data_IF_591113672094
#
_entry.id   IF_591113672094
#
_cell.length_a   1.000
_cell.length_b   1.000
_cell.length_c   1.000
_cell.angle_alpha   90.00
_cell.angle_beta   90.00
_cell.angle_gamma   90.00
#
_symmetry.space_group_name_H-M   'P 1'
#
loop_
_entity.id
_entity.type
_entity.pdbx_description
1 polymer ?
#
# COMPACT_ATOMS: atom_id res chain seq x y z
N UNK A 1 -27.05 -0.52 11.09
CA UNK A 1 -26.54 0.70 11.01
C UNK A 1 -25.14 0.15 9.86
N UNK A 2 -25.27 0.91 8.61
CA UNK A 2 -24.90 1.01 7.55
C UNK A 2 -23.48 2.03 7.86
N UNK A 3 -22.86 2.03 8.61
CA UNK A 3 -21.67 3.20 8.88
C UNK A 3 -20.80 2.42 7.91
N UNK A 4 -19.77 3.66 6.90
CA UNK A 4 -18.54 3.19 6.78
C UNK A 4 -17.72 3.37 7.49
N UNK A 5 -16.42 2.37 7.77
CA UNK A 5 -16.02 1.62 8.87
C UNK A 5 -14.23 2.13 8.15
N UNK A 6 -14.53 2.44 7.01
CA UNK A 6 -12.75 2.73 6.42
C UNK A 6 -13.02 2.31 4.80
N UNK A 7 -12.17 2.73 4.29
CA UNK A 7 -11.67 2.20 2.96
C UNK A 7 -10.39 1.57 2.39
N UNK A 8 -10.24 0.98 1.41
CA UNK A 8 -9.70 -0.71 1.35
C UNK A 8 -9.46 -0.62 0.05
N UNK A 9 -8.03 -0.99 -0.39
CA UNK A 9 -8.05 -0.77 -1.45
C UNK A 9 -6.98 -2.49 -0.88
N UNK A 10 -7.40 -3.10 -2.47
CA UNK A 10 -6.95 -4.75 -2.20
C UNK A 10 -6.49 -4.93 -3.48
N UNK A 11 -4.74 -5.61 -2.85
CA UNK A 11 -3.93 -5.97 -3.86
C UNK A 11 -4.01 -7.55 -4.25
N UNK A 12 -3.56 -8.29 -5.45
CA UNK A 12 -3.35 -9.56 -5.09
C UNK A 12 -1.55 -9.87 -5.92
N UNK A 13 -0.71 -10.35 -5.13
CA UNK A 13 0.41 -10.84 -5.11
C UNK A 13 0.93 -11.44 -6.04
N UNK A 14 1.83 -11.66 -6.74
CA UNK A 14 2.23 -13.63 -7.44
C UNK A 14 3.27 -13.91 -6.83
N UNK A 15 3.83 -13.33 -5.10
CA UNK A 15 4.70 -13.65 -4.45
C UNK A 15 3.88 -14.28 -3.31
N UNK A 16 4.67 -15.42 -2.51
CA UNK A 16 3.97 -15.51 -1.06
C UNK A 16 4.90 -14.74 -0.48
N UNK A 17 4.69 -15.28 1.09
CA UNK A 17 4.60 -14.27 2.12
C UNK A 17 6.04 -13.81 2.55
N UNK A 18 7.33 -15.54 2.25
CA UNK A 18 8.21 -15.76 2.78
C UNK A 18 8.99 -14.42 1.73
N UNK A 19 8.55 -14.35 0.43
CA UNK A 19 9.40 -13.58 -0.50
C UNK A 19 9.34 -12.38 0.20
N UNK A 20 8.05 -11.74 -0.06
CA UNK A 20 7.81 -10.36 0.66
C UNK A 20 8.43 -9.94 1.80
N UNK A 21 8.48 -11.11 3.00
CA UNK A 21 8.60 -11.04 4.22
C UNK A 21 11.10 -10.54 4.10
N UNK A 22 11.44 -11.60 3.17
CA UNK A 22 12.92 -11.26 2.81
C UNK A 22 13.01 -10.51 2.02
N UNK A 23 12.13 -9.86 1.29
CA UNK A 23 12.28 -8.44 0.48
C UNK A 23 11.91 -7.37 1.15
N UNK A 24 11.65 -7.23 2.30
CA UNK A 24 11.39 -6.10 3.83
C UNK A 24 10.71 -5.13 3.46
N UNK A 25 10.32 -4.89 2.29
CA UNK A 25 9.15 -4.06 1.99
C UNK A 25 8.22 -4.19 0.35
N UNK A 26 7.07 -3.65 0.25
CA UNK A 26 6.01 -3.58 -0.05
C UNK A 26 6.42 -2.08 -1.52
N UNK A 27 6.22 -2.08 -2.82
CA UNK A 27 5.94 -1.00 -3.68
C UNK A 27 4.34 -0.80 -3.88
N UNK A 28 4.28 0.77 -3.49
CA UNK A 28 2.95 1.25 -4.43
C UNK A 28 2.51 1.89 -4.88
N UNK A 29 2.17 2.45 -5.94
CA UNK A 29 2.26 4.14 -6.22
C UNK A 29 1.30 5.27 -4.92
N UNK A 30 2.43 6.10 -5.25
CA UNK A 30 1.87 6.97 -4.21
C UNK A 30 0.86 7.78 -4.62
N UNK A 31 0.64 7.59 -5.67
CA UNK A 31 -0.38 8.72 -6.50
C UNK A 31 -1.48 7.84 -5.86
N UNK A 32 -1.64 6.49 -5.80
CA UNK A 32 -3.08 5.83 -5.39
C UNK A 32 -3.28 5.64 -4.14
N UNK A 33 -2.02 6.07 -3.49
CA UNK A 33 -2.04 6.36 -1.81
C UNK A 33 -2.56 7.31 -1.69
N UNK A 34 -2.00 8.60 -2.27
CA UNK A 34 -2.65 10.32 -2.03
C UNK A 34 -4.22 10.04 -2.48
N UNK A 35 -4.48 9.10 -3.41
CA UNK A 35 -5.84 9.54 -4.04
C UNK A 35 -6.83 8.88 -2.75
N UNK A 36 -6.15 7.98 -1.96
CA UNK A 36 -6.67 6.75 -0.73
C UNK A 36 -6.85 8.04 0.34
N UNK A 37 -5.45 9.02 0.52
CA UNK A 37 -5.46 9.60 1.86
C UNK A 37 -6.65 10.91 1.39
N UNK A 38 -6.97 11.34 0.07
CA UNK A 38 -7.73 12.45 -0.18
C UNK A 38 -9.57 11.90 0.08
N UNK A 39 -9.70 10.74 -0.35
CA UNK A 39 -10.89 10.13 0.01
C UNK A 39 -11.25 10.08 1.86
N UNK A 40 -10.14 9.28 2.19
CA UNK A 40 -9.90 9.28 3.57
C UNK A 40 -10.72 10.24 4.36
N UNK A 41 -10.11 11.54 4.22
CA UNK A 41 -10.11 13.05 4.78
C UNK A 41 -11.72 13.50 4.21
N UNK A 42 -12.12 13.29 3.28
CA UNK A 42 -13.51 13.63 2.72
C UNK A 42 -14.39 12.90 3.34
N UNK A 43 -14.03 11.68 3.67
CA UNK A 43 -15.19 10.82 4.62
C UNK A 43 -15.29 10.84 5.74
N UNK A 44 -13.92 10.75 6.32
CA UNK A 44 -13.67 10.52 8.09
C UNK A 44 -13.37 9.76 8.36
N UNK A 45 -12.92 8.61 7.74
CA UNK A 45 -12.68 7.26 8.07
C UNK A 45 -10.82 6.87 7.69
N UNK A 46 -10.46 5.61 7.75
CA UNK A 46 -9.11 5.64 7.83
C UNK A 46 -8.70 4.80 6.27
N UNK A 47 -7.78 4.92 5.58
CA UNK A 47 -7.37 4.28 5.02
C UNK A 47 -6.73 2.93 4.81
N UNK A 48 -6.47 1.57 4.42
CA UNK A 48 -5.77 0.86 4.30
C UNK A 48 -5.72 0.26 3.36
N UNK A 49 -4.45 -0.53 3.34
CA UNK A 49 -4.17 -1.62 1.78
C UNK A 49 -4.11 -2.53 2.20
N UNK A 50 -4.29 -3.96 1.83
CA UNK A 50 -4.34 -5.10 1.79
C UNK A 50 -3.82 -5.47 0.80
N UNK A 51 -2.29 -6.43 0.73
CA UNK A 51 -2.27 -7.09 -0.20
C UNK A 51 -2.29 -8.64 0.21
N UNK A 52 -2.75 -9.40 -0.32
CA UNK A 52 -2.94 -10.87 -0.83
C UNK A 52 -1.78 -11.62 -1.41
N UNK A 53 -1.10 -12.51 -0.76
CA UNK A 53 0.03 -13.27 -1.66
C UNK A 53 -0.72 -14.58 -1.94
N UNK A 54 0.36 -15.19 -2.78
CA UNK A 54 0.19 -16.00 -3.46
C UNK A 54 -0.57 -17.32 -2.72
N UNK A 55 -0.03 -17.39 -1.73
CA UNK A 55 -0.24 -18.16 -0.68
C UNK A 55 -1.56 -18.05 0.92
N UNK A 56 -2.11 -16.84 -0.36
CA UNK A 56 -2.88 -16.46 0.76
C UNK A 56 -2.97 -15.95 2.72
N UNK A 57 -1.79 -15.63 2.37
CA UNK A 57 -1.21 -14.51 3.74
C UNK A 57 -2.05 -13.13 3.53
N UNK A 58 -2.25 -12.65 4.40
CA UNK A 58 -2.54 -11.11 4.42
C UNK A 58 -1.68 -10.31 4.60
N UNK A 59 -1.32 -8.95 4.29
CA UNK A 59 -0.41 -7.92 5.07
C UNK A 59 -1.17 -6.76 4.62
N UNK A 60 -1.56 -6.23 5.73
CA UNK A 60 -2.48 -5.06 6.31
C UNK A 60 -1.97 -3.91 6.18
N UNK A 61 -1.77 -2.65 6.22
CA UNK A 61 -1.12 -1.22 5.77
C UNK A 61 -2.34 -0.16 6.60
N UNK A 62 -2.22 0.12 7.67
CA UNK A 62 -3.00 1.26 8.00
C UNK A 62 -2.47 2.26 7.29
N UNK A 63 -2.86 3.26 6.25
CA UNK A 63 -2.09 4.25 5.45
C UNK A 63 -2.30 5.54 6.20
N UNK A 64 -3.82 5.83 6.17
CA UNK A 64 -4.00 6.89 7.15
C UNK A 64 -4.74 6.99 8.36
N UNK A 65 -4.80 8.03 8.77
CA UNK A 65 -5.85 7.67 10.22
C UNK A 65 -7.15 8.57 9.59
N UNK A 66 -8.23 8.55 10.35
CA UNK A 66 -9.46 9.49 10.51
C UNK A 66 -9.61 10.48 9.68
N UNK A 67 -8.28 11.55 9.43
CA UNK A 67 -8.48 12.63 9.04
C UNK A 67 -7.42 12.61 7.48
N UNK A 68 -7.58 11.64 7.29
CA UNK A 68 -7.07 11.59 6.02
C UNK A 68 -4.77 11.84 6.09
N UNK A 69 -4.55 11.97 7.51
CA UNK A 69 -2.91 12.12 7.08
C UNK A 69 -2.33 10.66 7.13
N UNK A 70 -1.37 10.50 6.02
CA UNK A 70 -0.63 9.91 5.53
C UNK A 70 0.19 9.41 7.37
N UNK A 71 -0.14 8.39 8.08
CA UNK A 71 0.81 7.62 9.22
C UNK A 71 1.66 6.28 9.05
N UNK A 72 1.16 5.91 8.15
CA UNK A 72 2.11 4.51 7.66
C UNK A 72 3.59 5.20 7.09
N UNK A 73 4.57 4.93 7.65
CA UNK A 73 5.97 4.94 7.37
C UNK A 73 6.08 4.46 6.05
N UNK A 74 6.71 5.27 5.34
CA UNK A 74 6.73 5.06 3.77
C UNK A 74 8.58 5.61 3.14
N UNK A 75 9.17 4.89 1.61
CA UNK A 75 9.97 5.77 1.21
C UNK A 75 9.90 6.18 -0.40
N UNK A 76 9.59 7.22 -0.20
CA UNK A 76 8.52 7.60 -1.19
C UNK A 76 10.24 8.13 -2.45
N UNK A 77 9.81 7.22 -3.75
CA UNK A 77 11.01 7.67 -4.60
C UNK A 77 10.58 7.58 -6.18
N UNK A 78 11.32 8.53 -7.09
CA UNK A 78 10.69 8.89 -7.95
C UNK A 78 11.94 8.19 -9.45
N UNK A 79 11.31 7.62 -10.24
CA UNK A 79 11.51 7.31 -11.14
C UNK A 79 11.04 7.80 -12.45
N UNK A 80 12.18 7.97 -13.46
CA UNK A 80 11.99 8.85 -15.26
C UNK A 80 11.63 7.70 -15.53
N UNK A 81 10.72 7.59 -16.20
CA UNK A 81 10.91 6.20 -17.53
C UNK A 81 10.89 7.05 -18.70
N UNK A 82 11.94 6.75 -19.64
CA UNK A 82 11.75 7.52 -20.95
C UNK A 82 11.08 6.08 -21.86
N UNK A 83 10.64 7.21 -22.67
CA UNK A 83 9.54 6.06 -23.51
C UNK A 83 9.98 6.71 -24.78
N UNK A 84 10.54 5.60 -25.47
CA UNK A 84 11.11 5.80 -26.97
C UNK A 84 10.51 6.19 -27.83
N UNK A 85 8.63 6.31 -27.89
CA UNK A 85 8.10 5.98 -29.05
C UNK A 85 7.33 7.64 -28.72
N UNK A 86 7.07 8.34 -27.45
CA UNK A 86 6.54 9.81 -27.53
C UNK A 86 7.45 10.37 -26.94
N UNK A 87 8.12 11.45 -26.80
CA UNK A 87 8.65 12.40 -26.56
C UNK A 87 8.46 12.86 -24.79
N UNK A 88 7.00 11.86 -24.49
CA UNK A 88 7.02 12.68 -22.99
C UNK A 88 7.88 11.52 -22.46
N UNK A 89 8.40 12.55 -20.99
CA UNK A 89 8.93 11.70 -19.85
C UNK A 89 7.97 11.47 -18.42
N UNK A 90 7.69 10.33 -18.67
CA UNK A 90 6.34 9.65 -17.26
C UNK A 90 7.51 9.82 -16.14
N UNK A 91 6.71 10.62 -15.22
CA UNK A 91 7.87 10.62 -13.74
C UNK A 91 6.83 9.27 -12.79
N UNK A 92 7.48 8.13 -12.37
CA UNK A 92 6.70 7.11 -11.61
C UNK A 92 6.83 7.65 -10.50
N UNK A 93 6.08 7.56 -9.19
CA UNK A 93 6.20 7.91 -8.13
C UNK A 93 6.12 6.91 -7.22
N UNK A 94 6.61 5.89 -6.31
CA UNK A 94 6.80 4.76 -6.40
C UNK A 94 6.96 4.89 -4.27
N UNK A 95 6.10 4.40 -3.49
CA UNK A 95 6.00 4.37 -2.03
C UNK A 95 6.29 2.97 -1.49
N UNK A 96 7.49 2.75 -1.14
CA UNK A 96 8.12 1.47 -0.30
C UNK A 96 7.68 2.05 0.93
N UNK A 97 6.70 0.62 1.37
CA UNK A 97 6.54 0.48 2.52
C UNK A 97 7.24 -1.01 3.49
N UNK A 98 7.57 -0.33 4.73
CA UNK A 98 8.27 -1.79 5.71
C UNK A 98 7.21 -2.64 6.37
N UNK A 99 8.25 -3.54 5.79
CA UNK A 99 7.51 -5.04 6.71
C UNK A 99 7.76 -4.78 7.90
N UNK A 100 9.16 -4.22 8.27
CA UNK A 100 9.78 -4.54 9.66
C UNK A 100 9.54 -3.46 10.56
N UNK A 101 9.58 -3.23 11.65
CA UNK A 101 9.54 -2.33 12.51
C UNK A 101 8.29 -1.67 12.41
N UNK A 102 7.20 -1.68 11.84
CA UNK A 102 6.13 -0.85 11.35
C UNK A 102 4.90 -1.18 12.22
N UNK A 103 4.55 -0.18 12.96
CA UNK A 103 3.14 -0.88 13.80
C UNK A 103 2.07 -0.36 12.98
N UNK A 104 1.93 -0.17 11.70
CA UNK A 104 0.80 0.16 10.90
C UNK A 104 0.71 -0.77 9.81
N UNK A 105 1.57 -1.66 10.17
CA UNK A 105 1.75 -2.98 9.17
C UNK A 105 1.10 -4.67 9.92
N UNK A 106 0.06 -5.20 9.41
CA UNK A 106 0.23 -6.39 10.57
C UNK A 106 -0.23 -7.61 9.41
N UNK A 107 0.27 -8.37 9.67
CA UNK A 107 0.76 -10.04 8.47
C UNK A 107 0.18 -10.96 9.16
N UNK A 108 -1.05 -11.29 8.56
CA UNK A 108 -2.00 -12.67 9.01
C UNK A 108 -1.54 -13.78 7.81
N UNK A 109 -0.69 -14.60 8.53
CA UNK A 109 0.25 -15.74 7.74
C UNK A 109 -0.47 -16.84 8.09
N UNK A 110 -1.30 -17.74 6.59
CA UNK A 110 -1.89 -18.24 6.48
C UNK A 110 -1.17 -19.50 5.57
N UNK A 111 -0.13 -19.12 5.43
CA UNK A 111 1.29 -20.43 4.25
C UNK A 111 0.71 -22.37 4.76
N UNK A 112 0.46 -22.06 6.38
CA UNK A 112 0.11 -23.29 6.82
C UNK A 112 -1.70 -23.93 7.08
N UNK A 113 -2.24 -23.07 6.85
CA UNK A 113 -3.60 -23.63 6.87
C UNK A 113 -4.22 -24.15 5.67
#
# INVERSE_FOLDING_TARGET
DSQLQGLCEIKCRRQGLSWMMDYKSIVISFQKLQLGADLSRLLGVKFLVVIETSDKSLIVFEITDKQGNIVCPMNVRFKELDKNTNFEKKTLTNAYLSLEDNKYCKIYDRRYE
#
